data_IF_537096923064
#
_entry.id   IF_537096923064
#
_cell.length_a   1.000
_cell.length_b   1.000
_cell.length_c   1.000
_cell.angle_alpha   90.00
_cell.angle_beta   90.00
_cell.angle_gamma   90.00
#
_symmetry.space_group_name_H-M   'P 1'
#
loop_
_entity.id
_entity.type
_entity.pdbx_description
1 polymer ?
#
# COMPACT_ATOMS: atom_id res chain seq x y z
N UNK A 1 -0.71 10.38 14.68
CA UNK A 1 -2.38 11.16 14.44
C UNK A 1 -2.26 11.32 12.71
N UNK A 2 -3.62 10.28 12.01
CA UNK A 2 -3.53 10.69 10.16
C UNK A 2 -3.74 11.99 9.96
N UNK A 3 -2.64 12.33 8.75
CA UNK A 3 -3.31 13.80 8.35
C UNK A 3 -4.36 13.41 7.34
N UNK A 4 -5.24 14.00 6.93
CA UNK A 4 -6.42 13.18 5.87
C UNK A 4 -6.25 13.75 4.72
N UNK A 5 -5.32 12.67 3.87
CA UNK A 5 -5.54 12.55 2.56
C UNK A 5 -7.08 13.26 2.21
N UNK A 6 -7.35 14.55 1.80
CA UNK A 6 -8.24 14.81 0.67
C UNK A 6 -8.38 13.94 -0.25
N UNK A 7 -9.83 13.99 -0.66
CA UNK A 7 -10.35 12.87 -1.67
C UNK A 7 -9.87 13.81 -3.32
N UNK A 8 -9.38 15.18 -3.38
CA UNK A 8 -8.54 15.64 -4.30
C UNK A 8 -7.20 15.56 -4.00
N UNK A 9 -6.28 14.61 -3.30
CA UNK A 9 -5.33 14.58 -2.93
C UNK A 9 -5.02 12.48 -3.68
N UNK A 10 -6.13 12.38 -3.30
CA UNK A 10 -6.47 10.83 -4.05
C UNK A 10 -6.19 10.54 -5.45
N UNK A 11 -7.14 11.22 -6.05
CA UNK A 11 -7.01 12.15 -7.27
C UNK A 11 -5.69 12.27 -7.45
N UNK A 12 -4.90 12.72 -7.33
CA UNK A 12 -3.78 13.37 -7.89
C UNK A 12 -2.53 12.01 -7.69
N UNK A 13 -2.67 11.30 -6.65
CA UNK A 13 -2.19 9.84 -6.52
C UNK A 13 -2.03 8.90 -7.08
N UNK A 14 -3.35 8.78 -7.56
CA UNK A 14 -4.05 7.74 -9.11
C UNK A 14 -3.29 8.31 -9.87
N UNK A 15 -2.75 9.59 -10.56
CA UNK A 15 -1.90 9.91 -11.50
C UNK A 15 -0.19 9.29 -11.07
N UNK A 16 0.03 9.85 -10.02
CA UNK A 16 1.10 8.75 -9.41
C UNK A 16 1.49 7.46 -9.36
N UNK A 17 0.79 6.90 -8.89
CA UNK A 17 0.63 5.33 -9.36
C UNK A 17 0.71 4.95 -10.69
N UNK A 18 0.24 5.63 -11.37
CA UNK A 18 -0.60 5.42 -13.02
C UNK A 18 -1.58 4.70 -13.60
N UNK A 19 -2.33 5.44 -12.45
CA UNK A 19 -3.88 4.64 -12.74
C UNK A 19 -4.96 5.97 -12.80
N UNK A 20 -4.54 6.85 -13.91
CA UNK A 20 -5.67 7.87 -14.21
C UNK A 20 -7.35 7.77 -14.46
N UNK A 21 -6.85 6.48 -15.28
CA UNK A 21 -8.47 5.98 -15.62
C UNK A 21 -9.35 5.33 -14.84
N UNK A 22 -8.73 5.76 -13.40
CA UNK A 22 -9.77 5.40 -12.04
C UNK A 22 -10.32 6.33 -11.15
N UNK A 23 -10.18 7.33 -12.11
CA UNK A 23 -10.09 9.19 -11.43
C UNK A 23 -11.69 9.23 -10.87
N UNK A 24 -12.15 9.53 -12.11
CA UNK A 24 -13.80 9.26 -12.09
C UNK A 24 -14.94 8.59 -11.10
N UNK A 25 -14.37 7.34 -10.70
CA UNK A 25 -15.02 6.59 -10.03
C UNK A 25 -14.53 6.43 -8.80
N UNK A 26 -13.29 7.13 -8.15
CA UNK A 26 -12.54 7.28 -6.96
C UNK A 26 -13.12 8.86 -6.81
N UNK A 27 -13.35 9.96 -7.15
CA UNK A 27 -13.53 10.90 -7.18
C UNK A 27 -15.45 10.55 -6.71
N UNK A 28 -16.13 9.94 -7.55
CA UNK A 28 -17.62 10.07 -7.30
C UNK A 28 -17.58 9.41 -6.07
N UNK A 29 -17.07 8.48 -5.55
CA UNK A 29 -16.79 7.26 -4.13
C UNK A 29 -16.43 8.13 -2.92
N UNK A 30 -15.83 9.62 -3.34
CA UNK A 30 -15.06 10.58 -2.60
C UNK A 30 -14.29 9.39 -1.07
N UNK A 31 -13.37 8.70 -2.21
CA UNK A 31 -12.54 8.08 -1.70
C UNK A 31 -11.43 8.70 -0.99
N UNK A 32 -11.24 8.95 0.34
CA UNK A 32 -9.90 9.08 0.83
C UNK A 32 -8.93 8.99 1.26
N UNK A 33 -7.94 9.49 2.09
CA UNK A 33 -6.92 8.22 2.44
C UNK A 33 -7.19 7.33 3.98
N UNK A 34 -8.50 7.69 4.41
CA UNK A 34 -8.60 6.68 5.44
C UNK A 34 -9.46 5.20 4.60
N UNK A 35 -10.25 5.50 3.75
CA UNK A 35 -10.89 4.79 2.85
C UNK A 35 -9.91 4.23 2.21
N UNK A 36 -8.26 4.20 1.92
CA UNK A 36 -7.29 3.69 1.15
C UNK A 36 -6.88 2.67 2.43
N UNK A 37 -6.39 3.17 3.25
CA UNK A 37 -6.15 2.75 4.61
C UNK A 37 -6.67 1.35 4.75
N UNK A 38 -8.14 1.47 4.78
CA UNK A 38 -8.99 0.18 4.69
C UNK A 38 -9.93 -0.20 3.54
N UNK A 39 -9.02 -0.06 2.08
CA UNK A 39 -9.60 -0.59 1.50
C UNK A 39 -9.91 -2.12 1.29
N UNK A 40 -11.12 -2.52 0.85
CA UNK A 40 -10.95 -4.14 0.56
C UNK A 40 -11.63 -4.61 -0.68
N UNK A 41 -10.87 -5.58 -0.92
CA UNK A 41 -11.33 -5.67 -2.20
C UNK A 41 -12.77 -5.67 -3.43
N UNK A 42 -13.80 -5.79 -2.13
CA UNK A 42 -14.86 -6.04 -2.69
C UNK A 42 -15.28 -4.11 -2.98
N UNK A 43 -14.53 -2.90 -2.54
CA UNK A 43 -14.20 -1.96 -2.47
C UNK A 43 -13.93 -1.42 -3.86
N UNK A 44 -12.95 -1.94 -4.38
CA UNK A 44 -11.94 -1.80 -5.48
C UNK A 44 -13.04 -2.39 -6.73
N UNK A 45 -13.66 -3.68 -6.59
CA UNK A 45 -14.43 -4.14 -7.41
C UNK A 45 -15.50 -3.23 -7.86
N UNK A 46 -16.02 -2.73 -6.95
CA UNK A 46 -17.28 -1.62 -6.53
C UNK A 46 -16.53 -0.48 -7.28
N UNK A 47 -15.30 0.25 -7.20
CA UNK A 47 -14.82 1.24 -8.13
C UNK A 47 -14.17 0.71 -9.41
N UNK A 48 -14.99 -0.56 -10.14
CA UNK A 48 -14.73 -1.25 -11.61
C UNK A 48 -13.48 -0.98 -11.28
N UNK A 49 -11.99 -1.43 -10.50
CA UNK A 49 -10.89 -1.86 -10.57
C UNK A 49 -10.94 -3.58 -11.00
N UNK A 50 -11.39 -3.96 -11.90
CA UNK A 50 -10.98 -5.52 -11.88
C UNK A 50 -10.16 -6.33 -11.92
N UNK A 51 -9.04 -5.66 -12.46
CA UNK A 51 -7.99 -5.94 -12.80
C UNK A 51 -6.60 -6.21 -11.75
N UNK A 52 -6.02 -8.04 -11.93
CA UNK A 52 -4.97 -8.35 -10.64
C UNK A 52 -4.03 -7.58 -10.60
N UNK A 53 -3.46 -7.11 -11.81
CA UNK A 53 -2.34 -6.35 -11.88
C UNK A 53 -2.40 -4.68 -10.95
N UNK A 54 -3.89 -4.19 -11.29
CA UNK A 54 -4.32 -3.31 -10.60
C UNK A 54 -4.77 -3.34 -9.30
N UNK A 55 -4.88 -4.70 -8.79
CA UNK A 55 -5.31 -4.89 -7.28
C UNK A 55 -3.84 -4.60 -6.36
N UNK A 56 -2.65 -5.73 -7.38
CA UNK A 56 -1.83 -5.72 -6.68
C UNK A 56 -0.96 -4.25 -6.66
N UNK A 57 -1.15 -3.02 -7.38
CA UNK A 57 -0.35 -1.68 -8.00
C UNK A 57 -0.96 -0.89 -6.52
N UNK A 58 -2.32 -0.85 -6.45
CA UNK A 58 -3.03 -0.47 -5.06
C UNK A 58 -2.44 -0.93 -4.09
N UNK A 59 -2.05 -2.06 -3.58
CA UNK A 59 -1.52 -2.73 -2.67
C UNK A 59 -0.43 -2.81 -2.45
N UNK A 60 0.01 -2.01 -3.30
CA UNK A 60 1.91 -1.96 -2.80
C UNK A 60 1.95 -0.48 -2.78
N UNK A 61 1.11 0.62 -3.79
CA UNK A 61 1.15 1.75 -3.12
C UNK A 61 0.79 2.33 -2.01
N UNK A 62 -0.23 1.72 -1.31
CA UNK A 62 -0.91 1.80 0.01
C UNK A 62 0.25 1.50 0.68
N UNK A 63 1.01 0.17 0.61
CA UNK A 63 2.22 -0.14 1.09
C UNK A 63 3.24 0.90 1.47
N UNK A 64 3.43 1.70 0.22
CA UNK A 64 4.39 2.57 0.53
C UNK A 64 3.57 3.98 1.31
N UNK A 65 2.61 4.31 0.74
CA UNK A 65 1.50 5.35 2.04
C UNK A 65 1.94 5.11 3.60
N UNK A 66 1.90 3.69 3.71
CA UNK A 66 2.02 3.46 5.62
C UNK A 66 3.71 3.52 5.17
N UNK A 67 4.58 3.18 4.86
CA UNK A 67 5.75 3.00 5.21
C UNK A 67 6.16 5.09 5.32
N UNK A 68 5.69 5.65 4.94
CA UNK A 68 5.83 6.93 4.74
C UNK A 68 4.80 7.85 5.66
N UNK A 69 4.30 7.40 6.86
CA UNK A 69 3.15 7.86 7.54
C UNK A 69 2.00 8.62 6.81
N UNK A 70 1.57 8.18 6.20
CA UNK A 70 0.63 8.54 4.93
C UNK A 70 1.16 9.87 4.04
N UNK A 71 2.31 10.33 4.84
CA UNK A 71 2.66 12.09 3.52
C UNK A 71 2.13 12.23 2.24
N UNK A 72 1.45 13.28 2.22
CA UNK A 72 1.15 13.19 0.77
C UNK A 72 1.45 13.49 -0.55
N UNK A 73 2.64 14.15 -0.21
CA UNK A 73 4.05 13.88 -1.03
C UNK A 73 5.12 12.89 -1.13
N UNK A 74 4.88 12.03 -0.27
CA UNK A 74 5.66 10.85 -0.34
C UNK A 74 6.52 10.57 -1.50
N UNK A 75 5.59 10.41 -2.77
CA UNK A 75 5.54 9.44 -4.20
C UNK A 75 6.41 10.96 -4.90
N UNK A 76 7.68 10.71 -5.29
CA UNK A 76 8.69 12.03 -5.63
C UNK A 76 8.51 11.31 -7.32
N UNK A 77 8.22 12.78 -8.15
CA UNK A 77 8.96 12.71 -9.64
C UNK A 77 9.93 13.01 -10.11
N UNK A 78 10.81 13.75 -8.93
CA UNK A 78 12.14 13.87 -9.06
C UNK A 78 12.78 13.60 -7.51
N UNK A 79 13.81 12.72 -7.46
CA UNK A 79 14.38 11.92 -6.41
C UNK A 79 15.72 13.36 -6.20
N UNK A 80 15.92 13.57 -4.59
CA UNK A 80 16.55 15.17 -4.34
C UNK A 80 17.90 14.81 -4.65
N UNK A 81 18.41 13.46 -4.63
CA UNK A 81 19.67 12.71 -4.84
C UNK A 81 19.96 11.44 -6.11
N UNK A 82 20.42 11.99 -7.22
CA UNK A 82 20.47 10.55 -8.32
C UNK A 82 21.76 9.91 -8.61
N UNK A 83 22.69 10.35 -7.61
CA UNK A 83 23.79 9.77 -7.57
C UNK A 83 24.03 8.49 -6.24
N UNK A 84 23.08 8.20 -5.53
CA UNK A 84 22.80 6.84 -4.44
C UNK A 84 21.70 6.36 -4.16
N UNK A 85 21.12 6.13 -5.55
CA UNK A 85 19.45 5.54 -4.88
C UNK A 85 19.26 4.35 -4.68
N UNK A 86 18.67 4.81 -3.53
CA UNK A 86 18.11 3.09 -2.10
C UNK A 86 16.77 2.83 -2.78
N UNK A 87 16.88 1.18 -2.67
CA UNK A 87 15.23 0.68 -3.16
C UNK A 87 14.72 1.46 -2.43
N UNK A 88 14.35 1.59 -1.27
CA UNK A 88 13.52 2.48 -0.62
C UNK A 88 13.38 3.67 -1.25
N UNK A 89 14.15 4.72 -1.57
CA UNK A 89 13.98 5.98 -2.57
C UNK A 89 13.46 5.16 -3.93
N UNK A 90 13.51 4.18 -4.40
CA UNK A 90 13.19 3.69 -5.54
C UNK A 90 11.78 3.16 -5.49
N UNK A 91 11.15 2.93 -4.31
CA UNK A 91 9.71 2.08 -3.78
C UNK A 91 8.88 3.84 -4.03
N UNK A 92 9.29 4.78 -3.80
CA UNK A 92 8.45 6.07 -3.78
C UNK A 92 8.91 6.93 -4.81
N UNK A 93 9.28 5.74 -6.18
CA UNK A 93 8.89 6.78 -7.42
C UNK A 93 7.57 6.55 -8.08
N UNK A 94 7.16 7.68 -8.48
CA UNK A 94 5.86 7.51 -9.34
C UNK A 94 6.17 7.06 -10.88
N UNK A 95 4.83 6.82 -11.53
CA UNK A 95 4.96 6.43 -12.42
C UNK A 95 5.48 7.09 -14.09
N UNK A 96 5.26 7.95 -13.48
CA UNK A 96 6.26 9.58 -14.24
C UNK A 96 7.73 9.00 -14.34
N UNK A 97 8.37 8.51 -13.53
CA UNK A 97 9.75 8.85 -12.92
C UNK A 97 10.34 7.18 -13.60
N UNK A 98 9.22 6.51 -13.19
CA UNK A 98 9.54 4.87 -14.04
C UNK A 98 9.84 5.18 -15.54
N UNK A 99 9.16 5.97 -16.55
CA UNK A 99 9.14 6.46 -17.33
C UNK A 99 9.89 6.98 -17.85
N UNK A 100 10.70 8.05 -16.87
CA UNK A 100 11.94 8.93 -17.00
C UNK A 100 13.35 7.66 -17.20
N UNK A 101 13.12 6.96 -16.40
CA UNK A 101 14.10 6.21 -15.84
C UNK A 101 14.24 5.29 -17.27
N UNK A 102 13.32 4.70 -17.67
CA UNK A 102 13.28 3.71 -19.43
C UNK A 102 13.87 4.73 -20.45
N UNK A 103 13.73 6.10 -19.95
CA UNK A 103 14.40 7.12 -20.93
C UNK A 103 15.70 6.81 -20.98
N UNK A 104 16.39 6.96 -19.68
CA UNK A 104 18.10 6.81 -18.91
C UNK A 104 18.55 5.67 -19.20
N UNK A 105 18.10 4.58 -19.80
CA UNK A 105 18.28 3.13 -19.61
C UNK A 105 18.19 2.86 -21.46
N UNK A 106 17.80 3.45 -22.14
CA UNK A 106 17.87 3.53 -23.77
C UNK A 106 16.79 2.81 -24.08
N UNK A 107 15.43 3.00 -23.40
CA UNK A 107 14.21 2.35 -23.77
C UNK A 107 13.12 3.30 -23.98
N UNK A 108 13.74 4.64 -23.83
CA UNK A 108 12.66 6.22 -24.32
C UNK A 108 11.28 5.47 -25.16
N UNK A 109 11.94 4.71 -26.12
CA UNK A 109 10.26 4.42 -27.15
C UNK A 109 9.13 3.42 -26.70
N UNK A 110 9.62 2.85 -25.71
CA UNK A 110 8.65 1.97 -24.40
C UNK A 110 8.28 2.63 -23.69
N UNK A 111 8.78 4.07 -22.97
CA UNK A 111 7.68 4.36 -22.33
C UNK A 111 6.23 4.29 -22.21
N UNK A 112 5.92 5.10 -23.20
CA UNK A 112 4.83 5.55 -23.55
C UNK A 112 3.64 4.75 -22.85
N UNK A 113 3.83 3.03 -23.18
CA UNK A 113 3.22 1.83 -22.93
C UNK A 113 3.12 1.48 -21.62
N UNK A 114 3.56 2.35 -20.42
CA UNK A 114 3.38 2.45 -18.77
C UNK A 114 2.11 3.46 -18.71
N UNK A 115 1.66 4.00 -19.38
CA UNK A 115 0.34 5.29 -19.04
C UNK A 115 -0.88 4.36 -18.39
N UNK A 116 -1.55 4.17 -17.74
CA UNK A 116 -2.34 3.71 -16.79
C UNK A 116 -2.36 2.41 -16.57
N UNK A 117 -0.96 1.73 -16.46
CA UNK A 117 -0.53 0.33 -16.25
C UNK A 117 -0.51 -0.21 -15.04
N UNK A 118 -0.58 1.22 -14.15
CA UNK A 118 -0.22 0.86 -12.73
C UNK A 118 0.99 0.49 -12.00
N UNK A 119 2.29 0.90 -13.28
CA UNK A 119 3.29 0.70 -12.80
C UNK A 119 3.71 1.85 -12.17
N UNK A 120 4.62 1.19 -10.62
CA UNK A 120 5.44 2.80 -10.02
C UNK A 120 6.63 1.95 -9.53
N UNK A 121 7.12 2.37 -8.38
CA UNK A 121 8.13 2.30 -7.68
C UNK A 121 7.92 1.00 -7.02
N UNK A 122 7.24 1.23 -6.01
CA UNK A 122 6.33 0.58 -5.14
C UNK A 122 5.82 -1.14 -5.50
N UNK A 123 5.27 -0.71 -6.55
CA UNK A 123 4.92 -2.24 -7.21
C UNK A 123 6.27 -2.67 -8.01
N UNK A 124 7.41 -1.98 -8.17
CA UNK A 124 8.94 -2.99 -9.10
C UNK A 124 9.46 -3.56 -7.86
N UNK A 125 9.54 -2.81 -6.78
CA UNK A 125 10.36 -2.97 -5.32
C UNK A 125 9.66 -4.14 -4.58
N UNK A 126 8.52 -3.89 -4.09
CA UNK A 126 7.76 -4.50 -3.11
C UNK A 126 7.14 -5.73 -3.85
N UNK A 127 6.36 -6.32 -4.65
CA UNK A 127 5.71 -7.02 -5.34
C UNK A 127 6.85 -8.09 -5.92
N UNK A 128 6.89 -9.32 -5.24
CA UNK A 128 7.75 -10.56 -5.85
C UNK A 128 6.97 -11.01 -7.19
N UNK A 129 5.59 -11.06 -7.70
CA UNK A 129 5.48 -11.31 -8.56
C UNK A 129 5.42 -10.40 -9.88
N UNK A 130 5.80 -9.33 -9.42
CA UNK A 130 6.51 -8.11 -10.44
C UNK A 130 7.72 -8.14 -10.81
N UNK A 131 7.87 -8.89 -11.84
CA UNK A 131 9.69 -9.01 -12.32
C UNK A 131 9.59 -8.73 -13.88
N UNK A 132 10.91 -9.29 -14.50
CA UNK A 132 11.25 -8.60 -16.13
C UNK A 132 10.43 -8.89 -16.76
N UNK A 133 9.51 -9.99 -16.65
CA UNK A 133 8.90 -10.82 -17.66
C UNK A 133 7.61 -9.87 -18.00
N UNK A 134 7.35 -9.40 -16.79
CA UNK A 134 5.72 -8.64 -16.61
C UNK A 134 5.94 -7.12 -16.57
N UNK A 135 7.02 -7.00 -16.55
CA UNK A 135 7.70 -5.32 -16.79
C UNK A 135 7.67 -5.41 -18.44
N UNK A 136 8.44 -6.29 -19.48
CA UNK A 136 8.24 -6.32 -20.81
C UNK A 136 7.32 -6.86 -21.48
N UNK A 137 6.20 -7.38 -20.74
CA UNK A 137 4.64 -7.47 -21.44
C UNK A 137 4.23 -5.97 -21.00
N UNK A 138 4.28 -5.33 -20.30
CA UNK A 138 3.59 -3.94 -20.00
C UNK A 138 3.98 -3.54 -21.00
N UNK A 139 5.55 -3.45 -21.09
CA UNK A 139 6.43 -2.20 -22.31
C UNK A 139 6.15 -2.67 -23.68
N UNK A 140 4.99 -3.64 -24.33
CA UNK A 140 5.16 -4.38 -25.30
C UNK A 140 6.10 -4.92 -26.34
N UNK A 141 7.47 -5.41 -25.14
CA UNK A 141 8.43 -6.14 -25.78
C UNK A 141 8.70 -7.49 -26.00
N UNK A 142 7.85 -7.84 -27.41
CA UNK A 142 8.25 -9.38 -27.51
C UNK A 142 8.75 -10.22 -27.24
N UNK A 143 8.39 -11.45 -27.07
CA UNK A 143 9.46 -12.29 -26.58
C UNK A 143 10.89 -13.03 -27.37
N UNK A 144 10.29 -12.40 -28.85
CA UNK A 144 12.03 -12.88 -29.74
C UNK A 144 12.51 -11.86 -29.80
N UNK A 145 12.49 -10.15 -29.12
CA UNK A 145 13.25 -9.50 -28.69
C UNK A 145 14.11 -9.87 -27.88
N UNK A 146 15.22 -10.66 -27.75
CA UNK A 146 15.74 -11.08 -26.80
C UNK A 146 17.11 -10.03 -26.42
N UNK A 147 17.60 -9.28 -27.02
CA UNK A 147 18.64 -8.37 -26.64
C UNK A 147 18.09 -7.17 -25.77
N UNK A 148 16.99 -6.76 -25.98
CA UNK A 148 16.03 -5.98 -25.82
C UNK A 148 15.86 -6.44 -24.40
N UNK A 149 14.70 -7.58 -24.03
CA UNK A 149 14.74 -8.43 -22.73
C UNK A 149 16.17 -8.76 -22.16
N UNK A 150 17.01 -8.88 -22.30
CA UNK A 150 18.48 -8.95 -21.91
C UNK A 150 18.50 -7.39 -21.64
N UNK A 151 18.79 -6.49 -21.87
CA UNK A 151 19.34 -5.01 -21.60
C UNK A 151 18.15 -4.73 -20.55
N UNK A 152 16.62 -5.13 -20.34
CA UNK A 152 15.89 -4.35 -19.32
C UNK A 152 16.17 -5.70 -18.37
N UNK A 153 16.22 -6.59 -18.43
CA UNK A 153 16.86 -7.48 -17.15
C UNK A 153 17.75 -6.86 -16.46
N UNK A 154 18.83 -6.69 -16.67
CA UNK A 154 19.47 -6.12 -16.71
C UNK A 154 19.91 -4.58 -15.52
N UNK A 155 18.85 -3.93 -16.55
CA UNK A 155 18.99 -2.17 -15.60
C UNK A 155 17.91 -2.63 -14.43
N UNK A 156 17.20 -3.72 -14.80
CA UNK A 156 15.62 -3.41 -13.85
C UNK A 156 16.46 -4.01 -12.98
N UNK A 157 17.35 -5.58 -12.48
CA UNK A 157 17.63 -5.97 -11.33
C UNK A 157 18.57 -4.72 -10.83
N UNK A 158 19.27 -4.08 -11.80
CA UNK A 158 20.10 -3.14 -11.05
C UNK A 158 19.30 -1.77 -10.61
N UNK A 159 18.34 -1.60 -10.84
CA UNK A 159 17.66 -0.89 -10.08
C UNK A 159 16.82 -1.15 -8.82
N UNK A 160 16.09 -2.55 -8.80
CA UNK A 160 15.36 -2.74 -7.99
C UNK A 160 16.45 -3.23 -6.58
N UNK A 161 17.88 -3.71 -6.96
CA UNK A 161 18.59 -4.12 -5.91
C UNK A 161 18.31 -5.78 -5.76
N UNK A 162 19.41 -6.25 -5.01
CA UNK A 162 19.59 -7.88 -5.03
C UNK A 162 18.45 -8.77 -3.88
N UNK A 163 18.51 -7.49 -3.27
CA UNK A 163 17.26 -8.32 -2.00
C UNK A 163 15.96 -8.34 -3.35
N UNK A 164 15.33 -7.42 -3.68
CA UNK A 164 14.26 -7.88 -4.30
C UNK A 164 14.23 -8.68 -5.35
N UNK A 165 15.57 -8.81 -6.53
CA UNK A 165 15.85 -10.07 -7.36
C UNK A 165 15.86 -11.24 -6.44
N UNK A 166 16.81 -11.20 -5.14
CA UNK A 166 16.40 -12.44 -4.76
C UNK A 166 14.73 -13.37 -4.35
N UNK A 167 13.84 -12.18 -3.84
CA UNK A 167 12.69 -12.67 -3.49
C UNK A 167 11.73 -13.20 -4.95
N UNK A 168 11.84 -12.21 -6.43
CA UNK A 168 11.06 -12.49 -7.34
C UNK A 168 12.04 -13.28 -7.73
N UNK A 169 13.11 -14.04 -7.52
CA UNK A 169 13.67 -15.40 -7.70
C UNK A 169 13.58 -16.94 -7.51
N UNK A 170 13.22 -16.67 -5.85
CA UNK A 170 12.55 -17.16 -5.27
C UNK A 170 11.29 -17.69 -5.60
N UNK A 171 9.98 -16.68 -5.68
CA UNK A 171 9.10 -16.69 -6.04
C UNK A 171 8.54 -17.11 -7.89
N UNK A 172 9.85 -17.12 -8.31
CA UNK A 172 9.60 -18.02 -9.68
C UNK A 172 9.95 -19.47 -9.80
N UNK A 173 10.89 -20.02 -8.87
CA UNK A 173 11.02 -20.91 -8.76
C UNK A 173 10.10 -21.74 -8.32
N UNK A 174 8.72 -21.13 -7.47
CA UNK A 174 7.53 -22.11 -6.51
C UNK A 174 6.78 -22.88 -7.96
N UNK A 175 6.75 -23.85 -8.03
CA UNK A 175 5.94 -24.67 -8.45
C UNK A 175 4.63 -24.42 -9.23
N UNK A 176 4.11 -23.41 -8.01
CA UNK A 176 2.58 -22.63 -7.95
C UNK A 176 3.02 -21.46 -8.69
N UNK A 177 3.68 -21.33 -9.37
CA UNK A 177 4.23 -19.95 -10.14
C UNK A 177 2.73 -19.41 -11.29
N UNK A 178 2.33 -18.33 -11.28
CA UNK A 178 1.87 -17.91 -12.44
C UNK A 178 1.91 -16.62 -12.90
N UNK A 179 2.08 -16.46 -13.97
CA UNK A 179 2.73 -15.13 -14.55
C UNK A 179 1.45 -14.34 -14.58
N UNK A 180 2.07 -12.84 -14.15
CA UNK A 180 0.97 -11.76 -13.69
C UNK A 180 0.81 -11.41 -15.68
N UNK A 181 -0.57 -11.43 -15.74
CA UNK A 181 -0.93 -10.68 -17.04
C UNK A 181 -1.86 -9.37 -16.97
N UNK A 182 -1.52 -8.36 -17.73
CA UNK A 182 -2.11 -7.50 -17.54
C UNK A 182 -3.68 -7.72 -17.50
N UNK A 183 -4.39 -8.15 -18.24
CA UNK A 183 -5.63 -8.66 -18.59
C UNK A 183 -6.01 -9.93 -18.06
N UNK A 184 -5.55 -10.29 -16.51
CA UNK A 184 -6.23 -11.25 -15.90
C UNK A 184 -6.65 -10.62 -14.77
N UNK A 185 -8.12 -11.07 -14.41
CA UNK A 185 -9.40 -10.15 -14.00
C UNK A 185 -9.49 -11.04 -12.88
N UNK A 186 -9.44 -10.18 -11.17
CA UNK A 186 -9.99 -10.89 -10.19
C UNK A 186 -11.14 -11.74 -10.08
N UNK A 187 -10.95 -12.53 -9.41
CA UNK A 187 -12.41 -13.54 -9.31
C UNK A 187 -13.49 -13.27 -7.88
N UNK A 188 -14.72 -12.79 -8.45
CA UNK A 188 -15.39 -12.47 -7.19
C UNK A 188 -14.95 -14.22 -6.18
N UNK A 189 -15.03 -13.93 -4.96
CA UNK A 189 -15.50 -15.56 -4.49
C UNK A 189 -17.01 -15.14 -4.46
N UNK A 190 -17.54 -16.17 -5.30
CA UNK A 190 -19.01 -16.66 -5.36
C UNK A 190 -19.26 -16.81 -4.09
N UNK A 191 -20.11 -16.27 -3.00
CA UNK A 191 -20.30 -16.75 -1.85
C UNK A 191 -21.60 -18.21 -2.55
N UNK A 192 -20.92 -19.15 -2.23
CA UNK A 192 -22.20 -20.67 -1.68
C UNK A 192 -23.22 -20.29 -0.96
N UNK A 193 -24.40 -19.57 -1.43
CA UNK A 193 -25.61 -20.05 -1.11
C UNK A 193 -25.94 -21.37 -0.58
N UNK A 194 -25.89 -22.22 0.29
CA UNK A 194 -25.76 -23.69 0.11
C UNK A 194 -25.26 -23.78 1.92
N UNK A 195 -26.17 -23.58 2.65
CA UNK A 195 -26.73 -24.64 3.31
C UNK A 195 -27.32 -24.26 5.16
N UNK A 196 -29.04 -24.37 4.78
CA UNK A 196 -29.81 -24.03 5.81
C UNK A 196 -29.60 -25.37 7.02
N UNK A 197 -28.43 -24.99 7.53
CA UNK A 197 -28.02 -26.65 8.58
C UNK A 197 -26.69 -25.87 9.62
N UNK A 198 -27.01 -25.00 10.58
CA UNK A 198 -26.31 -25.14 12.08
C UNK A 198 -26.37 -24.00 12.66
N UNK A 199 -26.89 -24.17 13.70
CA UNK A 199 -27.99 -22.62 14.44
C UNK A 199 -26.95 -23.36 15.77
N UNK A 200 -25.60 -22.78 15.38
CA UNK A 200 -24.33 -22.95 16.63
C UNK A 200 -23.33 -22.50 16.45
N UNK A 201 -22.35 -21.36 16.78
CA UNK A 201 -21.46 -20.65 16.77
C UNK A 201 -20.98 -20.29 15.58
N UNK A 202 -22.01 -18.80 14.61
CA UNK A 202 -21.04 -18.10 14.21
C UNK A 202 -20.87 -16.91 14.91
N UNK A 203 -19.82 -16.91 15.04
CA UNK A 203 -19.35 -15.21 15.75
C UNK A 203 -17.77 -15.36 14.77
N UNK A 204 -17.65 -14.54 14.34
CA UNK A 204 -16.15 -14.02 14.12
C UNK A 204 -15.56 -14.53 13.01
N UNK A 205 -15.72 -14.65 12.14
CA UNK A 205 -14.84 -14.88 10.66
C UNK A 205 -14.86 -14.75 9.11
N UNK A 206 -15.77 -13.36 9.20
CA UNK A 206 -15.81 -12.74 7.92
C UNK A 206 -14.91 -11.64 8.21
N UNK A 207 -13.24 -11.98 7.71
CA UNK A 207 -12.28 -11.20 7.66
C UNK A 207 -12.37 -10.67 6.74
N UNK A 208 -12.83 -8.97 6.23
CA UNK A 208 -12.79 -8.66 5.34
C UNK A 208 -11.41 -8.21 4.64
N UNK A 209 -11.47 -8.98 3.31
CA UNK A 209 -9.59 -8.82 2.65
C UNK A 209 -9.48 -7.48 2.44
N UNK A 210 -8.83 -7.17 2.94
CA UNK A 210 -7.97 -6.01 2.86
C UNK A 210 -7.35 -5.89 1.88
N UNK A 211 -7.22 -5.01 0.70
CA UNK A 211 -6.37 -5.10 -0.46
C UNK A 211 -4.96 -5.05 -0.34
N UNK A 212 -4.49 -4.25 1.03
CA UNK A 212 -3.25 -4.21 1.53
C UNK A 212 -3.19 -4.78 3.24
N UNK A 213 -3.40 -5.74 3.11
CA UNK A 213 -2.99 -6.79 4.74
C UNK A 213 -2.85 -5.81 5.99
N UNK A 214 -2.91 -5.57 6.88
CA UNK A 214 -2.48 -5.05 8.06
C UNK A 214 -1.25 -5.49 8.82
N UNK A 215 -1.05 -6.16 8.59
CA UNK A 215 0.03 -7.22 8.90
C UNK A 215 1.22 -7.64 7.82
N UNK A 216 0.55 -6.73 6.46
CA UNK A 216 2.00 -7.00 5.82
C UNK A 216 3.22 -6.84 6.28
N UNK A 217 4.46 -7.49 6.48
CA UNK A 217 5.98 -7.63 6.84
C UNK A 217 6.67 -6.60 6.04
N UNK A 218 7.18 -6.15 6.81
CA UNK A 218 7.78 -4.88 6.07
C UNK A 218 9.17 -4.85 5.64
N UNK A 219 9.32 -4.31 4.58
CA UNK A 219 10.98 -4.89 4.31
C UNK A 219 12.03 -4.93 5.06
N UNK A 220 12.79 -6.28 4.99
CA UNK A 220 13.94 -5.89 6.13
C UNK A 220 15.47 -5.23 5.38
N UNK A 221 15.27 -5.09 4.39
CA UNK A 221 16.34 -4.22 3.75
C UNK A 221 17.07 -2.53 4.61
N UNK A 222 18.16 -2.49 4.71
CA UNK A 222 18.43 -1.49 5.56
C UNK A 222 18.10 -0.07 4.90
N UNK A 223 17.85 -0.31 3.79
CA UNK A 223 17.54 1.37 3.39
C UNK A 223 16.05 1.62 3.84
N UNK A 224 15.23 0.60 4.42
CA UNK A 224 13.88 0.78 4.30
C UNK A 224 13.89 0.92 6.12
N UNK A 225 14.90 0.81 6.72
CA UNK A 225 15.17 0.23 8.51
C UNK A 225 15.39 2.34 9.07
N UNK A 226 15.92 3.20 7.73
CA UNK A 226 16.45 4.55 8.15
C UNK A 226 15.16 5.43 8.36
N UNK A 227 13.92 4.84 8.05
CA UNK A 227 12.66 5.78 8.48
C UNK A 227 12.07 5.51 10.19
N UNK A 228 12.88 4.31 10.45
CA UNK A 228 11.67 3.43 11.85
C UNK A 228 12.80 3.94 13.35
N UNK A 229 14.36 3.88 12.74
CA UNK A 229 14.60 4.56 14.04
C UNK A 229 14.32 5.86 14.70
N UNK A 230 14.07 7.23 14.02
CA UNK A 230 13.48 8.01 14.23
C UNK A 230 11.96 7.90 14.97
N UNK A 231 11.24 6.79 14.85
CA UNK A 231 10.06 6.56 15.55
C UNK A 231 9.82 5.84 16.72
N UNK A 232 11.66 5.25 17.00
CA UNK A 232 11.60 4.95 18.34
C UNK A 232 12.26 5.65 19.30
N UNK A 233 13.19 6.48 18.49
CA UNK A 233 13.63 7.60 19.33
C UNK A 233 12.68 8.84 19.73
N UNK A 234 11.70 8.96 18.78
CA UNK A 234 10.24 9.75 19.68
C UNK A 234 9.64 9.25 19.96
N UNK A 235 9.10 8.16 20.38
CA UNK A 235 8.92 7.24 21.27
C UNK A 235 9.50 6.95 22.76
N UNK A 236 10.12 7.27 22.72
CA UNK A 236 11.23 7.13 23.89
C UNK A 236 11.37 8.47 24.41
N UNK A 237 11.37 9.26 23.76
CA UNK A 237 11.19 10.79 23.90
C UNK A 237 9.47 11.63 24.90
N UNK A 238 8.59 10.93 23.83
CA UNK A 238 7.26 11.12 24.32
C UNK A 238 7.14 10.12 25.50
N UNK A 239 7.29 9.63 25.54
CA UNK A 239 7.60 8.69 27.07
C UNK A 239 8.01 9.19 27.87
N UNK A 240 9.22 9.71 27.87
CA UNK A 240 10.18 10.67 28.65
C UNK A 240 8.91 11.98 29.17
N UNK A 241 8.59 12.16 28.07
CA UNK A 241 7.60 13.75 28.49
C UNK A 241 6.51 13.56 29.33
N UNK A 242 5.53 12.74 29.26
CA UNK A 242 4.64 11.42 29.94
C UNK A 242 5.19 11.34 31.58
N UNK A 243 5.91 11.37 31.32
CA UNK A 243 6.64 11.64 32.67
C UNK A 243 6.68 12.96 33.87
N UNK A 244 6.84 14.24 33.25
CA UNK A 244 6.68 14.99 33.14
C UNK A 244 5.35 15.89 33.72
N UNK A 245 4.18 15.02 32.44
CA UNK A 245 2.81 16.18 32.51
C UNK A 245 1.62 14.89 33.05
N UNK A 246 1.15 15.33 34.45
CA UNK A 246 -0.10 14.19 34.58
C UNK A 246 -1.27 13.92 34.01
N UNK A 247 -1.94 13.06 34.57
CA UNK A 247 -3.07 12.53 33.65
C UNK A 247 -4.60 13.46 33.57
N UNK A 248 -4.24 14.49 34.44
CA UNK A 248 -5.50 15.49 34.02
C UNK A 248 -5.18 16.26 32.92
N UNK A 249 -4.43 16.54 32.24
CA UNK A 249 -4.40 17.60 30.99
C UNK A 249 -5.06 16.61 29.76
N UNK A 250 -5.16 15.31 29.58
CA UNK A 250 -5.57 14.55 28.33
C UNK A 250 -7.05 14.54 28.30
N UNK A 251 -7.54 14.97 29.33
CA UNK A 251 -9.49 14.99 29.28
C UNK A 251 -10.14 16.33 28.57
N UNK A 252 -9.30 17.17 28.55
CA UNK A 252 -9.55 18.57 28.14
C UNK A 252 -9.56 18.28 26.84
N UNK A 253 -9.19 17.67 25.78
CA UNK A 253 -8.77 17.88 23.96
C UNK A 253 -10.10 16.98 23.31
N UNK A 254 -11.10 15.98 24.07
CA UNK A 254 -11.32 15.29 23.30
C UNK A 254 -12.66 15.71 23.68
N UNK A 255 -13.17 16.69 23.99
CA UNK A 255 -14.46 17.28 24.54
C UNK A 255 -15.38 17.89 23.59
N UNK A 256 -14.30 18.53 22.53
CA UNK A 256 -14.34 19.85 21.80
C UNK A 256 -14.89 18.99 20.60
N UNK A 257 -14.66 17.59 19.83
CA UNK A 257 -14.72 17.40 18.78
C UNK A 257 -15.67 16.64 17.75
N UNK A 258 -16.70 16.25 18.78
CA UNK A 258 -17.88 15.29 18.60
C UNK A 258 -19.26 16.08 18.08
N UNK A 259 -19.39 17.18 17.87
CA UNK A 259 -21.00 17.93 18.32
C UNK A 259 -21.46 17.05 16.76
N UNK A 260 -20.97 16.63 15.66
CA UNK A 260 -21.57 16.73 13.98
C UNK A 260 -21.73 15.13 14.11
N UNK A 261 -21.65 13.67 14.69
CA UNK A 261 -21.44 12.71 14.07
C UNK A 261 -22.36 11.96 14.08
N UNK A 262 -22.90 11.20 13.29
CA UNK A 262 -24.55 10.26 13.08
C UNK A 262 -24.45 9.27 14.61
N UNK A 263 -25.11 9.22 14.62
CA UNK A 263 -25.61 8.19 15.63
C UNK A 263 -25.25 6.37 15.54
N UNK A 264 -24.81 6.31 14.50
CA UNK A 264 -24.34 4.92 14.64
C UNK A 264 -23.00 4.99 14.30
N UNK A 265 -22.30 5.61 14.00
CA UNK A 265 -20.88 5.61 14.73
C UNK A 265 -20.41 5.97 16.06
N UNK A 266 -21.12 6.92 16.98
CA UNK A 266 -20.96 6.60 18.41
C UNK A 266 -20.92 5.69 19.04
N UNK A 267 -22.26 4.53 18.53
CA UNK A 267 -22.16 3.19 19.16
C UNK A 267 -20.82 2.32 19.05
N UNK A 268 -20.46 2.49 18.26
CA UNK A 268 -18.63 1.54 17.87
C UNK A 268 -17.64 2.01 18.87
N UNK A 269 -18.02 3.78 19.20
CA UNK A 269 -16.69 4.15 19.63
C UNK A 269 -16.86 4.06 21.04
N UNK A 270 -18.01 3.94 21.50
CA UNK A 270 -18.22 3.90 22.99
C UNK A 270 -17.85 2.20 23.75
N UNK A 271 -18.29 1.36 22.82
CA UNK A 271 -17.70 0.24 22.64
C UNK A 271 -16.17 0.33 23.58
N UNK A 272 -15.24 0.84 22.34
CA UNK A 272 -13.34 0.65 22.34
C UNK A 272 -13.24 1.63 23.80
N UNK A 273 -13.77 2.77 23.59
CA UNK A 273 -13.61 3.53 24.60
C UNK A 273 -13.53 2.65 26.42
N UNK A 274 -14.98 2.19 26.27
CA UNK A 274 -15.26 1.58 28.10
C UNK A 274 -14.25 0.48 27.77
N UNK A 275 -14.09 -0.67 26.60
CA UNK A 275 -12.81 -1.60 26.94
C UNK A 275 -11.21 -0.86 27.12
N UNK A 276 -11.01 0.14 26.72
CA UNK A 276 -9.85 0.89 27.36
C UNK A 276 -9.79 1.60 28.69
N UNK A 277 -10.95 1.84 29.03
CA UNK A 277 -10.90 2.02 30.46
C UNK A 277 -11.06 1.02 31.20
N UNK A 278 -11.89 -0.39 30.59
CA UNK A 278 -11.90 -1.46 31.33
C UNK A 278 -10.63 -2.52 31.85
N UNK A 279 -9.43 -2.25 30.90
CA UNK A 279 -8.53 -2.58 31.10
C UNK A 279 -7.42 -1.75 32.34
N UNK A 280 -7.49 -0.41 32.61
CA UNK A 280 -6.67 -0.21 33.42
C UNK A 280 -7.53 -0.29 34.88
N UNK A 281 -8.61 -0.69 35.11
CA UNK A 281 -9.47 -0.83 36.51
C UNK A 281 -8.90 -2.59 37.08
N UNK A 282 -8.54 -3.43 35.72
CA UNK A 282 -8.61 -4.63 36.25
C UNK A 282 -7.27 -5.45 36.21
N UNK A 283 -6.09 -4.61 37.09
CA UNK A 283 -5.09 -5.45 36.73
C UNK A 283 -4.89 -5.73 38.99
N UNK A 284 -4.90 -6.82 39.01
CA UNK A 284 -4.67 -6.44 40.72
C UNK A 284 -4.07 -7.35 40.59
N UNK A 285 -2.45 -6.87 41.59
CA UNK A 285 -1.95 -7.61 42.75
C UNK A 285 -0.85 -7.08 43.36
N UNK A 286 -1.05 -6.58 44.59
CA UNK A 286 -0.86 -8.09 45.87
C UNK A 286 0.88 -8.48 45.62
N UNK A 287 1.25 -7.36 45.77
CA UNK A 287 2.37 -7.61 47.34
C UNK A 287 2.89 -6.47 47.92
#
# INVERSE_FOLDING_TARGET
MFSPMLPTVVSRWLDDIGLPQYKTQFDEGRVDGRMLHYMTVDDLLSLKVGSVLHHLSIKRAIQVLRLNNYEPNCLRRRPSDENNITPAEISQWTNHRVMEWLRSVDLAEYAPNLRGSGVHGGLMVLEPRFNVETMALLLNIPPNKTLLRRHLATHFNLLVGSEAQGLKQDYLENPDYTLLTATAKVKLRKMTFGSFGSLRKKRQDESEEYVCPMDVEMPKGRSFQKGYELYEDDLDRLEQVNFWFGPRSVFAVLHNSYADCSPRILARHFSVVVALCSVHISSPNNK
#
